data_IF_781872550315
#
_entry.id   IF_781872550315
#
_cell.length_a   1.000
_cell.length_b   1.000
_cell.length_c   1.000
_cell.angle_alpha   90.00
_cell.angle_beta   90.00
_cell.angle_gamma   90.00
#
_symmetry.space_group_name_H-M   'P 1'
#
loop_
_entity.id
_entity.type
_entity.pdbx_description
1 polymer ?
#
# COMPACT_ATOMS: atom_id res chain seq x y z
N UNK A 1 5.00 5.54 -20.16
CA UNK A 1 5.76 4.85 -19.38
C UNK A 1 5.52 4.27 -17.75
N UNK A 2 4.97 3.58 -17.08
CA UNK A 2 4.90 3.35 -16.01
C UNK A 2 6.16 2.13 -15.69
N UNK A 3 7.05 2.30 -14.34
CA UNK A 3 8.08 2.08 -13.79
C UNK A 3 6.94 0.95 -13.02
N UNK A 4 7.92 0.17 -13.20
CA UNK A 4 7.62 -0.63 -11.03
C UNK A 4 8.61 -1.59 -10.86
N UNK A 5 8.44 -1.38 -9.53
CA UNK A 5 9.29 -2.14 -8.41
C UNK A 5 8.91 -3.57 -8.19
N UNK A 6 10.02 -4.29 -8.78
CA UNK A 6 9.62 -6.01 -8.70
C UNK A 6 10.51 -6.53 -7.54
N UNK A 7 10.19 -7.54 -6.87
CA UNK A 7 11.08 -8.08 -5.69
C UNK A 7 11.68 -9.10 -6.72
N UNK A 8 13.25 -9.22 -6.68
CA UNK A 8 13.67 -10.06 -7.59
C UNK A 8 13.69 -12.06 -7.45
N UNK A 9 13.70 -11.85 -6.00
CA UNK A 9 13.64 -13.41 -5.47
C UNK A 9 12.08 -13.99 -5.24
N UNK A 10 10.88 -12.97 -5.15
CA UNK A 10 9.70 -13.84 -5.39
C UNK A 10 8.76 -13.48 -6.62
N UNK A 11 9.07 -12.37 -7.32
CA UNK A 11 8.65 -11.51 -8.44
C UNK A 11 7.43 -11.10 -8.36
N UNK A 12 7.07 -10.52 -6.79
CA UNK A 12 5.94 -9.78 -6.14
C UNK A 12 6.02 -8.28 -6.70
N UNK A 13 5.50 -7.71 -6.88
CA UNK A 13 5.02 -6.18 -7.21
C UNK A 13 4.97 -5.52 -5.71
N UNK A 14 6.04 -4.23 -6.04
CA UNK A 14 6.01 -3.52 -4.55
C UNK A 14 5.73 -2.32 -4.74
N UNK A 15 4.82 -1.82 -3.94
CA UNK A 15 4.29 -0.60 -4.13
C UNK A 15 4.80 0.48 -2.72
N UNK A 16 5.66 1.56 -3.47
CA UNK A 16 6.27 2.62 -2.35
C UNK A 16 4.68 3.23 -1.51
N UNK A 17 4.75 3.84 -0.47
CA UNK A 17 3.65 4.29 0.08
C UNK A 17 2.96 5.43 -1.08
N UNK A 18 3.21 5.91 -1.66
CA UNK A 18 2.52 7.08 -2.80
C UNK A 18 1.89 5.98 -3.59
N UNK A 19 2.16 4.84 -4.15
CA UNK A 19 1.11 4.27 -4.99
C UNK A 19 0.06 3.28 -3.97
N UNK A 20 0.38 3.44 -2.70
CA UNK A 20 -0.74 2.63 -2.18
C UNK A 20 -1.78 3.39 -1.40
N UNK A 21 -1.24 4.85 -1.60
CA UNK A 21 -1.82 6.12 -1.11
C UNK A 21 -3.27 6.34 -2.71
N UNK A 22 -2.32 6.25 -3.96
CA UNK A 22 -3.24 6.44 -5.35
C UNK A 22 -4.37 5.69 -5.04
N UNK A 23 -4.15 4.10 -4.91
CA UNK A 23 -5.09 2.90 -5.05
C UNK A 23 -5.69 3.11 -4.14
N UNK A 24 -5.73 3.63 -3.21
CA UNK A 24 -6.76 3.32 -2.48
C UNK A 24 -7.41 4.70 -2.58
N UNK A 25 -7.22 5.79 -3.27
CA UNK A 25 -7.76 7.35 -3.33
C UNK A 25 -7.56 8.22 -1.94
N UNK A 26 -6.36 7.99 -1.55
CA UNK A 26 -5.79 9.21 -0.17
C UNK A 26 -5.05 10.21 0.07
N UNK A 27 -4.84 11.27 0.22
CA UNK A 27 -3.39 11.37 0.24
C UNK A 27 -2.39 10.40 0.89
N UNK A 28 -0.70 11.36 -0.33
CA UNK A 28 0.00 10.61 1.09
C UNK A 28 0.11 10.56 2.15
N UNK A 29 -0.22 11.83 2.70
CA UNK A 29 0.42 12.04 3.90
C UNK A 29 -0.69 11.24 4.76
N UNK A 30 -2.08 10.98 4.39
CA UNK A 30 -3.06 10.21 5.28
C UNK A 30 -2.40 8.92 5.04
N UNK A 31 -1.65 8.50 3.73
CA UNK A 31 -1.29 6.90 4.02
C UNK A 31 -0.26 6.70 4.86
N UNK A 32 0.84 7.65 5.02
CA UNK A 32 1.48 7.83 6.38
C UNK A 32 1.21 7.80 7.42
N UNK A 33 0.16 8.48 7.72
CA UNK A 33 -0.19 8.43 9.14
C UNK A 33 -1.00 7.01 9.85
N UNK A 34 -1.69 6.29 8.31
CA UNK A 34 -2.45 5.19 8.77
C UNK A 34 -1.21 4.05 9.04
N UNK A 35 0.00 4.29 8.37
CA UNK A 35 1.22 3.25 8.38
C UNK A 35 1.53 3.61 9.79
N UNK A 36 1.63 5.12 10.45
CA UNK A 36 2.48 5.36 11.76
C UNK A 36 1.59 5.09 12.75
N UNK A 37 -0.19 4.41 12.13
CA UNK A 37 -1.01 4.44 13.62
C UNK A 37 -1.38 2.78 13.18
N UNK A 38 -0.55 1.60 12.48
CA UNK A 38 -0.61 0.16 12.00
C UNK A 38 -1.62 0.00 11.63
N UNK A 39 -2.70 1.23 10.62
CA UNK A 39 -4.14 0.78 10.06
C UNK A 39 -3.92 0.17 8.67
N UNK A 40 -2.51 -0.07 8.02
CA UNK A 40 -2.13 -0.68 7.05
C UNK A 40 -1.57 -1.53 6.94
N UNK A 41 -1.29 -2.73 6.01
CA UNK A 41 -0.68 -4.01 6.04
C UNK A 41 1.02 -3.32 6.70
N UNK A 42 1.51 -4.33 7.10
CA UNK A 42 3.50 -3.88 7.37
C UNK A 42 3.99 -3.89 6.27
N UNK A 43 4.82 -2.89 5.92
CA UNK A 43 5.96 -2.86 5.10
C UNK A 43 7.03 -4.23 5.02
N UNK A 44 7.57 -4.78 3.76
CA UNK A 44 8.03 -5.92 3.43
C UNK A 44 9.32 -5.32 3.84
N UNK A 45 9.53 -3.89 3.05
CA UNK A 45 11.33 -4.00 3.24
C UNK A 45 11.25 -2.30 2.93
N UNK A 46 12.83 -1.55 2.86
CA UNK A 46 12.52 0.08 2.80
C UNK A 46 13.95 -0.22 1.75
N UNK A 47 13.58 0.77 0.75
CA UNK A 47 15.12 1.51 -0.31
C UNK A 47 15.86 2.57 0.38
N UNK A 48 16.50 2.86 0.27
CA UNK A 48 17.49 4.04 0.17
C UNK A 48 17.68 4.59 2.15
N UNK A 49 16.98 3.20 2.73
CA UNK A 49 17.00 3.78 3.72
C UNK A 49 16.35 4.36 4.58
N UNK A 50 15.00 4.93 3.50
CA UNK A 50 13.92 6.02 4.16
C UNK A 50 12.34 5.72 3.12
N UNK A 51 12.27 5.16 2.58
CA UNK A 51 11.29 4.66 1.42
C UNK A 51 10.74 3.37 1.87
N UNK A 52 9.85 3.45 2.94
CA UNK A 52 9.01 1.96 2.73
C UNK A 52 8.44 1.03 1.61
N UNK A 53 8.45 -0.29 1.59
CA UNK A 53 7.56 -0.63 0.28
C UNK A 53 6.73 -1.70 1.02
N UNK A 54 5.50 -1.97 0.18
CA UNK A 54 4.81 -2.81 0.61
C UNK A 54 4.17 -3.60 -0.71
N UNK A 55 3.78 -5.07 0.01
CA UNK A 55 3.29 -5.65 -1.23
C UNK A 55 1.68 -5.73 -1.63
N UNK A 56 2.04 -5.52 -3.18
CA UNK A 56 0.83 -4.83 -3.80
C UNK A 56 -0.45 -5.77 -3.43
N UNK A 57 -0.30 -6.93 -3.27
CA UNK A 57 -1.25 -7.64 -2.94
C UNK A 57 -2.05 -7.81 -1.41
N UNK A 58 -0.89 -7.82 -0.63
CA UNK A 58 -1.90 -7.02 0.52
C UNK A 58 -2.30 -5.93 0.52
N UNK A 59 -2.02 -5.04 0.08
CA UNK A 59 -2.57 -3.60 0.24
C UNK A 59 -3.76 -3.44 -0.85
N UNK A 60 -3.71 -4.29 -1.58
CA UNK A 60 -5.10 -4.91 -2.14
C UNK A 60 -6.20 -5.44 -1.81
N UNK A 61 -5.86 -6.40 -0.82
CA UNK A 61 -6.65 -7.34 0.19
C UNK A 61 -7.07 -6.90 1.63
N UNK A 62 -6.32 -6.22 1.79
CA UNK A 62 -6.75 -4.90 2.80
C UNK A 62 -7.60 -4.25 2.51
N UNK A 63 -7.42 -3.63 1.09
CA UNK A 63 -8.42 -2.04 0.80
C UNK A 63 -9.88 -3.11 0.46
N UNK A 64 -10.07 -4.33 0.14
CA UNK A 64 -10.98 -4.98 -0.23
C UNK A 64 -12.00 -4.88 1.09
N UNK A 65 -11.10 -5.40 1.83
CA UNK A 65 -11.84 -5.71 3.12
C UNK A 65 -12.03 -4.33 4.14
N UNK A 66 -11.67 -3.06 3.98
CA UNK A 66 -11.06 -1.98 4.93
C UNK A 66 -12.13 -1.64 5.68
N UNK A 67 -12.70 -1.33 7.17
CA UNK A 67 -13.58 -0.80 7.56
C UNK A 67 -13.77 0.52 6.89
N UNK A 68 -14.91 1.28 5.90
CA UNK A 68 -15.26 2.81 5.98
C UNK A 68 -14.91 2.82 4.14
N UNK A 69 -15.01 1.68 3.36
CA UNK A 69 -14.45 1.55 2.19
C UNK A 69 -15.94 1.80 1.39
N UNK A 70 -16.25 2.47 0.28
CA UNK A 70 -17.02 2.87 -0.05
C UNK A 70 -17.87 1.55 -0.78
N UNK A 71 -16.97 0.19 -0.63
CA UNK A 71 -17.55 -0.93 -1.43
C UNK A 71 -18.45 -1.90 -0.41
N UNK A 72 -17.91 -1.73 0.71
CA UNK A 72 -18.75 -2.15 2.16
C UNK A 72 -20.31 -1.28 2.45
N UNK A 73 -20.68 -0.14 1.59
CA UNK A 73 -21.36 0.80 2.01
C UNK A 73 -22.95 0.58 1.10
N UNK A 74 -22.18 -0.28 -0.47
CA UNK A 74 -22.91 -0.93 -1.53
C UNK A 74 -24.11 -2.53 -0.95
N UNK A 75 -23.86 -2.68 -0.26
CA UNK A 75 -24.75 -3.92 0.56
C UNK A 75 -26.09 -3.89 1.08
#
# INVERSE_FOLDING_TARGET
>A
MQPKIIDADTGKELWTGADCANHIGVSYAAWRNYSANHRTPEHVAMILGRTRLWLADEVREWHANRPGSPHQLRK
#
